data_IF_736850064468
#
_entry.id   IF_736850064468
#
_cell.length_a   1.000
_cell.length_b   1.000
_cell.length_c   1.000
_cell.angle_alpha   90.00
_cell.angle_beta   90.00
_cell.angle_gamma   90.00
#
_symmetry.space_group_name_H-M   'P 1'
#
loop_
_entity.id
_entity.type
_entity.pdbx_description
1 polymer ?
#
# COMPACT_ATOMS: atom_id res chain seq x y z
N UNK A 1 -23.23 15.02 31.34
CA UNK A 1 -23.55 13.81 31.03
C UNK A 1 -22.63 12.61 31.11
N UNK A 2 -22.62 11.71 31.74
CA UNK A 2 -21.63 10.41 31.53
C UNK A 2 -22.68 9.51 30.28
N UNK A 3 -21.60 9.33 29.45
CA UNK A 3 -22.12 8.69 28.08
C UNK A 3 -21.94 6.64 28.80
N UNK A 4 -23.27 5.92 29.05
CA UNK A 4 -22.69 4.60 29.70
C UNK A 4 -22.62 4.20 27.96
N UNK A 5 -21.07 3.87 27.90
CA UNK A 5 -20.74 2.60 26.83
C UNK A 5 -21.23 1.79 27.20
N UNK A 6 -22.34 0.67 26.44
CA UNK A 6 -23.05 -0.53 26.46
C UNK A 6 -21.82 -1.34 25.70
N UNK A 7 -20.64 -2.07 25.98
CA UNK A 7 -20.23 -3.08 24.93
C UNK A 7 -21.09 -3.99 25.42
N UNK A 8 -21.81 -4.56 24.39
CA UNK A 8 -22.58 -5.72 23.69
C UNK A 8 -21.40 -6.95 23.95
N UNK A 9 -21.87 -7.49 25.23
CA UNK A 9 -21.18 -8.57 25.05
C UNK A 9 -20.57 -9.76 24.11
N UNK A 10 -19.32 -9.85 23.58
CA UNK A 10 -19.04 -10.14 22.15
C UNK A 10 -19.66 -11.95 22.84
N UNK A 11 -20.03 -12.07 21.70
CA UNK A 11 -21.14 -13.79 21.56
C UNK A 11 -19.65 -14.83 22.42
N UNK A 12 -19.17 -15.22 23.27
CA UNK A 12 -18.57 -16.00 23.50
C UNK A 12 -18.82 -17.27 22.19
N UNK A 13 -18.02 -17.69 21.03
CA UNK A 13 -18.13 -18.78 19.97
C UNK A 13 -16.94 -19.73 21.13
N UNK A 14 -17.70 -20.62 21.45
CA UNK A 14 -17.10 -21.73 22.08
C UNK A 14 -17.18 -22.88 21.06
N UNK A 15 -15.82 -22.96 20.72
CA UNK A 15 -15.13 -23.90 19.08
C UNK A 15 -16.22 -25.11 19.91
N UNK A 16 -16.96 -26.16 19.29
CA UNK A 16 -17.00 -27.71 19.44
C UNK A 16 -16.16 -28.29 19.67
N UNK A 17 -15.32 -29.06 20.58
CA UNK A 17 -14.51 -29.50 20.84
C UNK A 17 -14.52 -31.33 20.07
N UNK A 18 -13.47 -32.09 19.68
CA UNK A 18 -13.32 -33.00 19.23
C UNK A 18 -13.95 -34.33 20.34
N UNK A 19 -13.76 -33.72 21.65
CA UNK A 19 -14.96 -34.62 22.82
C UNK A 19 -16.31 -34.26 22.43
N UNK A 20 -16.81 -33.20 22.41
CA UNK A 20 -18.06 -32.70 22.43
C UNK A 20 -19.04 -33.66 21.07
N UNK A 21 -17.98 -33.76 19.84
CA UNK A 21 -18.10 -34.73 18.79
C UNK A 21 -18.73 -35.71 19.37
N UNK A 22 -17.44 -36.60 19.57
CA UNK A 22 -17.30 -37.63 20.34
C UNK A 22 -18.28 -38.25 21.21
N UNK A 23 -18.62 -37.56 22.22
CA UNK A 23 -20.10 -37.51 23.25
C UNK A 23 -21.36 -37.65 22.52
N UNK A 24 -21.26 -36.50 21.75
CA UNK A 24 -22.46 -36.55 20.98
C UNK A 24 -22.91 -37.56 19.32
N UNK A 25 -21.48 -38.53 19.11
CA UNK A 25 -22.04 -39.40 18.25
C UNK A 25 -20.88 -40.25 18.23
N UNK A 26 -20.43 -40.72 18.99
CA UNK A 26 -19.58 -41.57 19.44
C UNK A 26 -19.85 -43.06 19.53
N UNK A 27 -21.63 -43.23 19.87
CA UNK A 27 -22.49 -44.63 19.91
C UNK A 27 -23.40 -44.88 18.34
N UNK A 28 -22.75 -44.10 17.21
CA UNK A 28 -23.14 -44.33 16.16
C UNK A 28 -22.58 -45.79 15.28
N UNK A 29 -20.95 -45.79 15.46
CA UNK A 29 -20.65 -46.81 15.27
C UNK A 29 -21.24 -48.63 16.15
N UNK A 30 -21.45 -48.29 17.03
CA UNK A 30 -21.91 -49.72 17.77
C UNK A 30 -23.64 -49.98 17.31
N UNK A 31 -24.19 -48.57 16.88
CA UNK A 31 -25.88 -48.82 16.08
C UNK A 31 -25.38 -49.56 14.95
N UNK A 32 -24.67 -49.04 14.33
CA UNK A 32 -24.47 -50.29 12.81
C UNK A 32 -24.30 -51.23 13.03
N UNK A 33 -22.97 -51.69 14.24
CA UNK A 33 -23.12 -53.22 14.62
C UNK A 33 -23.70 -53.91 15.19
N UNK A 34 -25.34 -53.26 15.32
CA UNK A 34 -26.14 -53.65 16.18
C UNK A 34 -27.09 -53.85 14.87
N UNK A 35 -27.29 -52.83 13.75
CA UNK A 35 -27.92 -53.57 12.37
C UNK A 35 -27.53 -54.74 11.92
N UNK A 36 -25.72 -54.78 11.75
CA UNK A 36 -25.05 -55.72 10.82
C UNK A 36 -25.81 -57.02 11.72
N UNK A 37 -25.43 -57.14 13.34
CA UNK A 37 -25.92 -58.59 13.85
C UNK A 37 -27.48 -58.54 13.49
N UNK A 38 -28.01 -57.50 13.66
CA UNK A 38 -29.62 -57.97 13.62
C UNK A 38 -29.76 -58.46 12.23
N UNK A 39 -29.65 -58.52 11.06
CA UNK A 39 -29.27 -58.78 9.27
C UNK A 39 -28.80 -60.45 9.28
N UNK A 40 -27.61 -60.40 10.39
CA UNK A 40 -27.19 -61.78 9.89
C UNK A 40 -28.10 -62.98 11.01
N UNK A 41 -29.32 -62.56 11.93
CA UNK A 41 -29.81 -62.99 13.05
C UNK A 41 -30.75 -63.44 11.87
N UNK A 42 -30.99 -62.12 11.40
CA UNK A 42 -32.61 -62.26 9.79
C UNK A 42 -31.95 -63.51 9.04
N UNK A 43 -31.05 -62.87 8.74
CA UNK A 43 -30.43 -64.09 7.06
C UNK A 43 -30.74 -65.59 7.74
N UNK A 44 -29.96 -66.39 9.40
CA UNK A 44 -29.93 -67.50 9.73
C UNK A 44 -30.81 -68.25 9.85
N UNK A 45 -32.04 -67.82 10.60
CA UNK A 45 -33.34 -68.03 10.84
C UNK A 45 -34.50 -68.78 9.40
N UNK A 46 -34.64 -69.61 9.13
CA UNK A 46 -35.17 -70.39 8.19
C UNK A 46 -37.02 -69.69 8.23
N UNK A 47 -37.74 -69.09 7.48
CA UNK A 47 -38.81 -68.59 7.49
C UNK A 47 -39.77 -69.65 7.54
N UNK A 48 -40.61 -68.98 8.36
CA UNK A 48 -42.09 -69.62 8.21
C UNK A 48 -42.77 -69.28 6.96
N UNK A 49 -43.54 -69.48 6.21
CA UNK A 49 -43.78 -69.03 4.91
C UNK A 49 -44.82 -68.15 5.11
N UNK A 50 -45.97 -67.85 5.91
CA UNK A 50 -46.79 -66.92 6.38
C UNK A 50 -45.94 -65.44 7.07
N UNK A 51 -44.48 -65.62 7.09
CA UNK A 51 -43.85 -64.85 7.59
C UNK A 51 -42.99 -63.71 6.64
N UNK A 52 -42.22 -64.67 5.34
CA UNK A 52 -42.18 -63.97 4.35
C UNK A 52 -41.98 -62.50 3.89
N UNK A 53 -43.21 -62.35 4.01
CA UNK A 53 -43.49 -60.61 3.61
C UNK A 53 -42.87 -59.71 4.43
N UNK A 54 -43.14 -60.51 5.46
CA UNK A 54 -42.72 -59.20 7.10
C UNK A 54 -41.37 -59.10 6.73
N UNK A 55 -40.17 -60.61 6.82
CA UNK A 55 -39.15 -60.30 6.68
C UNK A 55 -38.59 -59.23 5.64
N UNK A 56 -39.29 -59.74 3.92
CA UNK A 56 -39.10 -58.82 3.57
C UNK A 56 -38.98 -57.34 3.70
N UNK A 57 -40.02 -56.65 3.87
CA UNK A 57 -40.11 -55.18 4.93
C UNK A 57 -39.36 -54.78 5.57
N UNK A 58 -39.01 -56.06 6.58
CA UNK A 58 -38.08 -55.67 7.67
C UNK A 58 -36.94 -55.13 7.12
N UNK A 59 -35.92 -56.29 5.90
CA UNK A 59 -34.78 -56.32 5.09
C UNK A 59 -34.89 -55.31 4.37
N UNK A 60 -36.01 -54.57 3.61
CA UNK A 60 -35.67 -53.65 3.09
C UNK A 60 -35.61 -52.17 4.08
N UNK A 61 -36.35 -52.03 5.17
CA UNK A 61 -36.00 -51.01 6.48
C UNK A 61 -34.72 -50.91 6.53
N UNK A 62 -34.02 -52.22 7.00
CA UNK A 62 -32.58 -52.15 7.34
C UNK A 62 -32.01 -52.30 6.68
N UNK A 63 -31.79 -52.26 5.31
CA UNK A 63 -30.72 -51.84 3.91
C UNK A 63 -30.83 -50.48 4.21
N UNK A 64 -31.97 -49.49 4.13
CA UNK A 64 -32.07 -48.41 4.27
C UNK A 64 -31.76 -47.47 5.34
N UNK A 65 -32.08 -48.22 6.67
CA UNK A 65 -31.25 -47.87 7.74
C UNK A 65 -29.94 -48.11 8.06
N UNK A 66 -28.91 -48.98 7.24
CA UNK A 66 -27.81 -48.91 7.06
C UNK A 66 -27.33 -47.85 6.32
N UNK A 67 -28.02 -47.87 5.40
CA UNK A 67 -26.98 -47.22 4.09
C UNK A 67 -26.86 -45.26 5.08
N UNK A 68 -28.41 -45.29 5.17
CA UNK A 68 -28.34 -43.57 6.27
C UNK A 68 -27.34 -43.68 6.76
N UNK A 69 -26.91 -44.52 7.87
CA UNK A 69 -26.25 -44.53 9.52
C UNK A 69 -24.74 -44.34 8.50
N UNK A 70 -24.38 -45.56 7.82
CA UNK A 70 -23.40 -45.06 6.79
C UNK A 70 -22.79 -44.09 6.22
N UNK A 71 -23.89 -43.43 5.11
CA UNK A 71 -23.97 -41.90 5.16
C UNK A 71 -23.30 -41.25 5.96
N UNK A 72 -24.42 -40.80 7.18
CA UNK A 72 -24.41 -39.97 8.32
C UNK A 72 -22.64 -40.02 8.77
N UNK A 73 -22.12 -41.37 9.15
CA UNK A 73 -20.85 -41.74 9.56
C UNK A 73 -19.93 -40.73 8.98
N UNK A 74 -19.97 -41.01 6.96
CA UNK A 74 -18.76 -40.70 6.67
C UNK A 74 -18.90 -39.32 6.63
N UNK A 75 -20.16 -38.48 6.75
CA UNK A 75 -20.09 -37.42 6.53
C UNK A 75 -19.91 -36.62 7.93
N UNK A 76 -19.80 -37.32 9.83
CA UNK A 76 -19.15 -36.71 10.59
C UNK A 76 -17.35 -37.52 10.31
N UNK A 77 -16.72 -37.98 9.56
CA UNK A 77 -16.28 -38.32 9.41
C UNK A 77 -15.23 -37.31 8.40
N UNK A 78 -15.76 -36.39 7.55
CA UNK A 78 -15.19 -35.81 6.49
C UNK A 78 -15.63 -33.71 7.65
N UNK A 79 -16.18 -33.94 8.67
CA UNK A 79 -16.46 -32.60 9.27
C UNK A 79 -15.20 -33.09 10.38
N UNK A 80 -15.33 -34.11 10.76
CA UNK A 80 -14.11 -34.23 12.05
C UNK A 80 -12.58 -33.66 10.82
N UNK A 81 -12.30 -34.08 9.86
CA UNK A 81 -10.72 -33.82 9.02
C UNK A 81 -10.67 -32.29 8.89
N UNK A 82 -12.23 -32.04 8.23
CA UNK A 82 -11.85 -30.45 8.03
C UNK A 82 -12.39 -29.68 9.76
N UNK A 83 -12.56 -29.85 10.73
CA UNK A 83 -12.24 -29.32 11.45
C UNK A 83 -10.67 -29.36 12.03
N UNK A 84 -10.16 -30.54 11.53
CA UNK A 84 -8.81 -30.75 11.99
C UNK A 84 -7.74 -29.53 11.21
N UNK A 85 -8.21 -29.71 10.10
CA UNK A 85 -7.40 -28.84 9.04
C UNK A 85 -7.70 -27.42 9.63
N UNK A 86 -8.53 -26.76 9.81
CA UNK A 86 -9.34 -25.20 9.72
C UNK A 86 -8.56 -25.05 11.24
N UNK A 87 -8.49 -26.07 12.50
CA UNK A 87 -7.79 -25.89 13.51
C UNK A 87 -6.09 -25.91 13.42
N UNK A 88 -5.52 -26.46 12.37
CA UNK A 88 -4.05 -26.13 12.17
C UNK A 88 -3.72 -25.09 11.74
N UNK A 89 -4.78 -24.74 10.73
CA UNK A 89 -4.71 -23.52 9.72
C UNK A 89 -4.82 -21.98 10.93
N UNK A 90 -5.49 -22.21 12.10
CA UNK A 90 -5.68 -21.11 12.86
C UNK A 90 -4.23 -21.22 14.05
N UNK A 91 -3.54 -22.42 14.33
CA UNK A 91 -2.18 -22.86 14.79
C UNK A 91 -1.49 -21.63 14.30
N UNK A 92 -1.20 -22.36 12.88
CA UNK A 92 -0.69 -21.78 11.66
C UNK A 92 -0.92 -20.43 11.77
N UNK A 93 -1.75 -19.47 11.73
CA UNK A 93 -2.06 -18.21 11.56
C UNK A 93 -1.79 -17.20 12.84
N UNK A 94 -2.21 -18.06 14.01
CA UNK A 94 -1.29 -17.25 15.48
C UNK A 94 0.30 -17.46 15.40
N UNK A 95 0.66 -18.08 15.11
CA UNK A 95 2.61 -18.55 14.80
C UNK A 95 2.57 -17.31 14.11
N UNK A 96 2.02 -17.11 13.02
CA UNK A 96 2.11 -16.04 11.82
C UNK A 96 1.94 -14.65 12.81
N UNK A 97 1.08 -14.48 13.26
CA UNK A 97 0.36 -13.21 13.69
C UNK A 97 1.16 -12.93 14.84
N UNK A 98 1.73 -13.86 15.55
CA UNK A 98 2.80 -13.46 16.85
C UNK A 98 4.55 -13.42 16.12
N UNK A 99 4.78 -13.90 15.11
CA UNK A 99 6.16 -13.34 14.37
C UNK A 99 5.83 -11.85 13.75
N UNK A 100 4.84 -11.92 13.44
CA UNK A 100 4.87 -10.43 12.68
C UNK A 100 4.99 -9.08 13.70
N UNK A 101 3.96 -9.72 15.37
CA UNK A 101 4.37 -8.59 16.27
C UNK A 101 5.41 -8.54 16.78
N UNK A 102 6.49 -9.54 16.76
CA UNK A 102 7.99 -9.92 17.49
C UNK A 102 8.56 -8.90 16.04
N UNK A 103 8.47 -9.00 15.16
CA UNK A 103 9.05 -8.04 14.02
C UNK A 103 8.47 -6.41 13.82
N UNK A 104 7.22 -6.10 14.57
CA UNK A 104 6.74 -4.81 14.54
C UNK A 104 7.18 -3.95 15.99
N UNK A 105 7.95 -4.86 17.08
CA UNK A 105 8.50 -4.62 18.25
C UNK A 105 9.86 -4.34 17.72
N UNK A 106 10.63 -4.96 17.08
CA UNK A 106 11.60 -4.86 16.84
C UNK A 106 11.80 -3.68 15.99
N UNK A 107 11.29 -3.57 15.08
CA UNK A 107 11.24 -2.18 13.91
C UNK A 107 10.69 -1.13 15.08
N UNK A 108 10.31 -0.38 15.96
CA UNK A 108 9.90 0.08 16.91
C UNK A 108 11.30 0.38 17.38
N UNK A 109 12.03 -0.83 18.17
CA UNK A 109 12.95 -0.93 18.91
C UNK A 109 13.91 0.11 18.03
N UNK A 110 14.15 -0.05 16.18
CA UNK A 110 15.01 0.92 15.61
C UNK A 110 15.20 1.61 15.51
N UNK A 111 13.56 2.13 15.05
CA UNK A 111 13.22 3.49 15.21
C UNK A 111 13.65 4.41 16.71
N UNK A 112 13.17 3.84 17.81
CA UNK A 112 13.72 4.43 18.57
C UNK A 112 15.52 4.85 18.46
N UNK A 113 16.50 4.08 18.56
CA UNK A 113 17.77 4.00 18.21
C UNK A 113 18.18 5.23 17.27
N UNK A 114 17.39 4.99 16.12
CA UNK A 114 17.39 5.75 14.50
C UNK A 114 17.12 7.35 15.47
N UNK A 115 16.31 7.75 15.82
CA UNK A 115 15.98 8.89 16.61
C UNK A 115 16.40 9.75 17.68
N UNK A 116 17.36 8.79 18.67
CA UNK A 116 18.29 8.78 19.56
C UNK A 116 19.79 9.36 18.69
N UNK A 117 20.37 8.45 17.34
CA UNK A 117 21.11 8.88 17.18
C UNK A 117 20.86 10.47 16.32
N UNK A 118 20.16 10.46 15.66
CA UNK A 118 19.87 12.02 14.63
C UNK A 118 19.81 13.14 15.81
N UNK A 119 19.18 12.56 17.24
CA UNK A 119 19.24 13.75 18.28
C UNK A 119 20.34 14.11 18.61
N UNK A 120 21.51 13.21 18.84
CA UNK A 120 23.43 13.32 18.89
C UNK A 120 23.64 14.18 17.96
N UNK A 121 23.72 13.26 16.59
CA UNK A 121 23.67 13.99 15.17
C UNK A 121 23.95 15.93 15.42
N UNK A 122 22.63 16.16 15.53
CA UNK A 122 21.51 17.58 15.96
C UNK A 122 22.38 18.12 16.91
N UNK A 123 22.98 17.93 18.00
CA UNK A 123 23.78 18.03 19.08
C UNK A 123 24.90 18.95 18.66
N UNK A 124 25.89 17.53 17.89
CA UNK A 124 27.03 17.86 17.28
C UNK A 124 26.98 19.44 16.32
N UNK A 125 26.06 18.76 15.43
CA UNK A 125 25.71 20.10 14.61
C UNK A 125 26.27 21.10 15.25
N UNK A 126 25.06 21.19 16.22
CA UNK A 126 24.91 23.16 17.17
C UNK A 126 26.09 23.12 17.49
N UNK A 127 27.02 22.35 18.06
CA UNK A 127 28.24 22.64 18.81
C UNK A 127 29.20 22.74 17.91
N UNK A 128 29.47 22.11 16.80
CA UNK A 128 30.31 22.58 15.66
C UNK A 128 30.32 23.97 14.79
N UNK A 129 28.56 24.27 14.96
CA UNK A 129 28.55 25.84 14.40
C UNK A 129 29.02 26.90 15.77
N UNK A 130 28.80 26.45 16.83
CA UNK A 130 28.97 27.55 17.99
C UNK A 130 30.21 27.87 18.34
N UNK A 131 31.29 26.48 17.63
CA UNK A 131 32.94 26.51 17.77
C UNK A 131 33.23 27.00 16.90
N UNK A 132 32.44 27.42 15.48
CA UNK A 132 32.69 27.66 14.36
C UNK A 132 32.92 29.61 14.56
N UNK A 133 31.53 29.62 15.28
CA UNK A 133 31.28 31.00 15.37
C UNK A 133 32.36 32.04 16.43
N UNK A 134 32.49 30.95 17.46
CA UNK A 134 33.48 31.48 18.55
C UNK A 134 35.37 31.81 17.88
N UNK A 135 35.45 31.14 16.76
CA UNK A 135 36.58 31.47 16.48
C UNK A 135 36.39 32.64 15.45
N UNK A 136 35.42 32.86 14.52
CA UNK A 136 35.19 33.84 13.63
C UNK A 136 35.28 35.10 14.87
N UNK A 137 34.76 35.45 16.01
CA UNK A 137 34.40 35.97 16.88
C UNK A 137 35.93 36.35 17.32
N UNK A 138 36.64 35.68 17.57
CA UNK A 138 38.23 35.63 18.29
C UNK A 138 38.79 36.52 16.77
N UNK A 139 38.86 35.78 16.04
CA UNK A 139 39.40 36.82 14.25
C UNK A 139 39.19 37.71 14.82
N UNK A 140 37.89 38.45 14.33
CA UNK A 140 37.32 39.78 14.60
C UNK A 140 37.92 40.61 15.38
N UNK A 141 37.88 40.04 16.93
CA UNK A 141 38.80 40.57 18.50
C UNK A 141 39.65 41.04 17.99
N UNK A 142 40.78 40.43 17.13
CA UNK A 142 42.29 39.92 16.83
C UNK A 142 42.46 41.27 15.91
N UNK A 143 41.70 41.37 15.08
CA UNK A 143 41.93 42.27 13.87
C UNK A 143 41.63 43.67 14.28
N UNK A 144 40.74 43.82 15.33
CA UNK A 144 40.51 45.07 15.86
C UNK A 144 41.59 45.84 17.02
N UNK A 145 42.03 44.51 17.57
CA UNK A 145 43.60 45.12 18.48
C UNK A 145 44.33 45.11 17.34
N UNK A 146 44.90 44.62 16.41
CA UNK A 146 45.92 45.26 15.71
C UNK A 146 45.69 46.41 14.76
N UNK A 147 44.25 46.79 14.49
CA UNK A 147 43.86 48.06 14.10
C UNK A 147 44.18 49.07 14.93
N UNK A 148 43.91 49.08 16.33
CA UNK A 148 43.95 50.04 17.51
C UNK A 148 45.65 49.81 17.09
N UNK A 149 46.34 48.96 17.43
CA UNK A 149 47.85 48.70 17.81
C UNK A 149 48.77 49.49 16.35
N UNK A 150 48.01 49.29 15.55
CA UNK A 150 48.65 50.57 14.14
C UNK A 150 48.03 51.68 13.83
N UNK A 151 47.33 52.27 14.37
CA UNK A 151 46.86 53.69 14.99
C UNK A 151 47.33 54.22 15.96
N UNK A 152 48.04 53.24 16.81
CA UNK A 152 48.89 53.98 18.32
C UNK A 152 49.88 54.05 17.61
N UNK A 153 51.00 52.87 16.45
CA UNK A 153 52.37 53.07 16.34
C UNK A 153 52.24 54.39 15.17
N UNK A 154 51.27 54.96 14.42
CA UNK A 154 50.99 55.71 13.60
C UNK A 154 51.28 57.04 14.57
N UNK A 155 50.60 57.24 15.51
CA UNK A 155 50.18 58.38 16.49
C UNK A 155 52.13 58.70 16.94
N UNK A 156 52.83 57.67 17.73
CA UNK A 156 54.01 57.51 17.78
C UNK A 156 54.60 58.04 17.33
N UNK A 157 54.59 57.44 15.82
CA UNK A 157 56.14 58.15 14.78
C UNK A 157 55.85 59.33 14.03
N UNK A 158 54.53 60.10 14.31
CA UNK A 158 54.06 61.24 14.22
C UNK A 158 54.46 62.20 15.43
N UNK A 159 54.96 62.05 16.70
CA UNK A 159 55.43 62.50 17.45
C UNK A 159 57.11 63.15 17.13
N UNK A 160 57.32 64.29 16.56
CA UNK A 160 58.64 64.97 15.79
C UNK A 160 59.52 64.25 17.27
N UNK A 161 60.52 63.48 16.63
CA UNK A 161 61.75 63.26 17.70
C UNK A 161 62.60 64.75 17.87
N UNK A 162 62.58 65.36 19.05
CA UNK A 162 63.22 65.99 19.43
C UNK A 162 64.46 65.73 19.51
N UNK A 163 65.33 64.29 19.53
CA UNK A 163 65.83 63.69 19.96
C UNK A 163 67.09 63.49 18.59
N UNK A 164 68.05 64.79 18.73
CA UNK A 164 70.23 64.57 18.23
C UNK A 164 69.86 64.25 16.69
N UNK A 165 70.52 65.13 16.07
CA UNK A 165 70.48 65.06 14.22
C UNK A 165 71.74 64.17 14.27
N UNK A 166 71.80 63.43 13.33
CA UNK A 166 73.01 63.48 12.21
C UNK A 166 72.20 62.85 11.15
N UNK A 167 72.68 64.02 9.87
CA UNK A 167 72.62 64.44 8.85
C UNK A 167 73.11 62.72 8.13
N UNK A 168 72.16 61.93 7.32
CA UNK A 168 73.03 61.16 6.41
C UNK A 168 72.23 61.35 5.15
N UNK A 169 72.34 62.23 4.33
CA UNK A 169 72.28 61.99 2.52
C UNK A 169 72.49 60.46 2.26
N UNK A 170 71.66 60.09 1.52
CA UNK A 170 71.91 59.62 0.29
C UNK A 170 70.53 59.56 -0.44
N UNK A 171 70.31 60.37 -1.46
CA UNK A 171 69.51 60.38 -2.74
C UNK A 171 70.22 59.09 -3.28
N UNK A 172 69.43 58.02 -4.13
CA UNK A 172 68.11 58.53 -5.02
C UNK A 172 68.53 56.97 -5.91
N UNK A 173 67.11 57.36 -6.74
CA UNK A 173 67.16 56.18 -7.70
C UNK A 173 66.23 55.47 -7.27
N UNK A 174 64.87 55.13 -7.85
CA UNK A 174 64.16 53.84 -8.69
C UNK A 174 62.24 54.61 -8.80
N UNK A 175 62.56 55.28 -10.00
CA UNK A 175 61.39 55.31 -10.93
C UNK A 175 61.91 55.36 -12.36
N UNK A 176 60.89 54.28 -12.64
CA UNK A 176 60.15 54.08 -13.76
C UNK A 176 59.62 52.92 -14.36
N UNK A 177 58.84 53.11 -15.32
CA UNK A 177 57.14 51.87 -15.33
C UNK A 177 57.39 50.65 -16.45
N UNK A 178 56.58 49.98 -15.87
CA UNK A 178 56.78 48.35 -16.55
C UNK A 178 54.72 48.12 -17.40
N UNK A 179 55.28 48.35 -18.81
CA UNK A 179 54.23 47.87 -19.68
C UNK A 179 52.69 47.40 -19.59
N UNK A 180 52.22 48.28 -20.24
CA UNK A 180 51.03 47.44 -20.07
C UNK A 180 50.59 45.74 -20.97
N UNK A 181 49.55 44.62 -20.48
CA UNK A 181 50.28 43.53 -20.96
C UNK A 181 47.98 43.44 -20.87
N UNK A 182 47.67 43.87 -21.55
CA UNK A 182 46.16 43.68 -22.12
C UNK A 182 46.26 42.58 -22.74
N UNK A 183 45.91 41.45 -22.21
CA UNK A 183 45.38 39.69 -22.77
C UNK A 183 44.24 40.01 -23.41
N UNK A 184 43.64 40.06 -24.73
CA UNK A 184 42.39 40.08 -24.96
C UNK A 184 42.32 38.53 -25.72
N UNK A 185 41.39 37.49 -24.49
CA UNK A 185 41.11 36.05 -25.04
C UNK A 185 39.62 36.75 -25.18
N UNK A 186 39.56 36.46 -26.53
CA UNK A 186 38.05 36.33 -27.58
C UNK A 186 37.69 35.14 -27.34
N UNK A 187 36.35 35.30 -26.56
CA UNK A 187 35.39 34.19 -26.40
C UNK A 187 34.83 33.99 -28.16
N UNK A 188 34.71 32.70 -28.68
CA UNK A 188 34.25 32.62 -30.10
C UNK A 188 32.75 32.78 -29.85
N UNK A 189 32.11 33.87 -30.57
CA UNK A 189 30.90 33.78 -31.03
C UNK A 189 30.19 32.67 -31.66
N UNK A 190 29.31 31.83 -31.07
CA UNK A 190 28.66 30.29 -32.37
C UNK A 190 27.70 30.98 -32.63
N UNK A 191 28.07 31.68 -34.04
CA UNK A 191 26.74 32.35 -34.97
C UNK A 191 25.70 30.71 -35.04
N UNK A 192 24.44 31.02 -35.12
CA UNK A 192 23.97 29.64 -35.43
C UNK A 192 23.21 30.37 -36.60
N UNK A 193 23.14 29.51 -37.89
CA UNK A 193 22.22 30.17 -39.07
C UNK A 193 21.02 29.86 -38.74
N UNK A 194 20.25 30.78 -38.80
CA UNK A 194 18.91 31.15 -39.00
C UNK A 194 18.21 30.05 -40.50
N UNK A 195 17.48 29.29 -40.29
CA UNK A 195 16.91 28.62 -41.01
C UNK A 195 15.77 29.27 -41.27
N UNK A 196 15.31 30.04 -42.57
CA UNK A 196 13.51 29.94 -43.00
C UNK A 196 13.32 29.16 -43.95
N UNK A 197 11.78 29.02 -44.16
CA UNK A 197 11.33 27.73 -44.22
C UNK A 197 10.91 27.67 -45.83
N UNK A 198 10.30 26.27 -46.58
CA UNK A 198 9.44 26.16 -47.44
C UNK A 198 10.14 25.39 -48.34
N UNK A 199 9.63 24.36 -49.58
CA UNK A 199 8.55 23.60 -49.41
C UNK A 199 7.96 22.76 -50.16
N UNK A 200 7.02 21.58 -49.84
CA UNK A 200 6.38 20.79 -50.41
C UNK A 200 7.49 19.80 -51.53
N UNK A 201 7.22 18.58 -51.45
CA UNK A 201 6.57 17.53 -52.33
C UNK A 201 6.21 15.87 -52.36
N UNK A 202 5.03 15.36 -52.88
CA UNK A 202 4.81 14.08 -52.50
C UNK A 202 5.41 13.00 -53.03
N UNK A 203 5.76 12.10 -52.16
CA UNK A 203 4.45 10.60 -53.31
C UNK A 203 5.17 9.50 -52.30
N UNK A 204 3.95 8.66 -52.39
CA UNK A 204 2.99 7.23 -52.44
C UNK A 204 4.56 6.41 -52.03
N UNK A 205 4.86 5.06 -51.51
CA UNK A 205 4.60 4.13 -51.36
C UNK A 205 4.77 2.91 -50.27
N UNK A 206 4.08 2.28 -49.86
CA UNK A 206 3.29 1.04 -50.09
C UNK A 206 4.31 -0.75 -49.47
N UNK A 207 3.82 -1.28 -48.91
CA UNK A 207 4.69 -2.87 -49.13
C UNK A 207 5.35 -2.68 -47.30
N UNK A 208 4.95 -3.67 -46.48
CA UNK A 208 4.29 -5.17 -46.55
C UNK A 208 5.84 -6.46 -46.40
N UNK A 209 5.37 -7.23 -45.59
CA UNK A 209 6.03 -8.16 -45.06
C UNK A 209 6.93 -8.33 -44.04
N UNK A 210 6.74 -9.11 -42.82
CA UNK A 210 7.16 -10.50 -42.39
C UNK A 210 8.50 -10.28 -41.18
N UNK A 211 7.95 -10.92 -40.06
CA UNK A 211 8.78 -12.31 -39.66
C UNK A 211 10.37 -12.23 -39.59
N UNK A 212 10.74 -12.85 -38.47
CA UNK A 212 11.81 -13.39 -37.83
C UNK A 212 13.08 -13.15 -37.68
N UNK A 213 13.44 -12.70 -36.49
CA UNK A 213 15.26 -12.44 -36.43
C UNK A 213 15.45 -12.83 -35.10
N UNK A 214 15.23 -13.05 -34.12
CA UNK A 214 16.59 -13.62 -32.67
C UNK A 214 17.73 -13.42 -33.45
N UNK A 215 18.83 -12.96 -32.80
CA UNK A 215 20.02 -13.72 -32.05
C UNK A 215 20.27 -12.94 -30.50
N UNK A 216 20.68 -14.42 -29.78
CA UNK A 216 21.56 -14.29 -29.13
C UNK A 216 22.75 -13.89 -28.64
N UNK A 217 22.83 -13.22 -27.71
CA UNK A 217 24.23 -13.13 -26.60
C UNK A 217 23.84 -12.04 -25.42
N UNK A 218 24.49 -12.60 -24.37
CA UNK A 218 25.69 -12.86 -23.68
C UNK A 218 25.92 -11.45 -22.42
N UNK A 219 25.57 -12.03 -21.10
CA UNK A 219 26.33 -12.09 -20.23
C UNK A 219 27.13 -10.86 -19.75
N UNK A 220 27.24 -10.68 -18.22
CA UNK A 220 27.38 -9.94 -17.18
C UNK A 220 27.49 -8.27 -17.22
N UNK A 221 27.56 -7.83 -16.31
CA UNK A 221 27.77 -7.87 -15.07
C UNK A 221 26.92 -6.95 -14.19
N UNK A 222 27.41 -7.08 -12.89
CA UNK A 222 26.98 -6.61 -11.43
C UNK A 222 27.96 -5.33 -11.26
N UNK A 223 27.48 -3.79 -10.67
CA UNK A 223 27.73 -3.17 -9.96
C UNK A 223 26.79 -2.55 -9.14
N UNK A 224 26.72 -1.60 -8.07
CA UNK A 224 25.98 -0.36 -7.75
C UNK A 224 27.20 0.98 -7.85
N UNK A 225 26.27 1.76 -7.72
CA UNK A 225 26.17 3.24 -6.91
C UNK A 225 25.58 4.40 -7.35
N UNK A 226 25.43 5.40 -6.41
CA UNK A 226 25.39 6.49 -6.63
C UNK A 226 25.02 7.33 -7.54
N UNK A 227 23.84 7.87 -7.05
CA UNK A 227 23.60 9.16 -7.65
C UNK A 227 22.88 10.29 -6.49
N UNK A 228 24.28 10.73 -6.12
CA UNK A 228 24.21 12.26 -4.82
C UNK A 228 24.37 13.52 -5.92
N UNK A 229 23.10 13.99 -6.57
CA UNK A 229 23.80 15.62 -6.93
C UNK A 229 22.38 16.02 -6.49
N UNK A 230 22.10 17.38 -5.33
CA UNK A 230 22.68 18.45 -5.31
C UNK A 230 21.63 19.30 -6.23
N UNK A 231 20.54 20.08 -6.16
CA UNK A 231 20.99 21.52 -5.57
C UNK A 231 19.83 22.26 -5.32
N UNK A 232 19.49 22.65 -4.12
CA UNK A 232 18.90 24.25 -3.63
C UNK A 232 17.93 24.85 -4.21
N UNK A 233 16.62 25.39 -3.46
CA UNK A 233 15.93 26.20 -2.96
C UNK A 233 15.00 26.20 -1.59
N UNK A 234 14.85 26.65 -0.97
CA UNK A 234 14.54 28.06 -0.71
C UNK A 234 14.81 27.68 1.26
N UNK A 235 16.01 29.19 1.57
CA UNK A 235 15.94 29.39 3.02
C UNK A 235 15.45 30.66 2.60
N UNK A 236 14.27 31.21 3.18
CA UNK A 236 13.67 32.86 3.88
C UNK A 236 13.10 32.17 5.06
N UNK A 237 12.40 32.84 6.15
CA UNK A 237 12.37 32.86 7.36
C UNK A 237 13.63 32.21 8.49
N UNK A 238 13.61 32.63 8.82
CA UNK A 238 14.36 32.56 10.08
C UNK A 238 14.66 33.59 11.60
N UNK A 239 14.21 34.71 10.95
CA UNK A 239 14.90 35.53 12.25
C UNK A 239 13.17 35.78 13.17
N UNK A 240 13.55 35.04 14.34
CA UNK A 240 12.42 35.63 15.66
C UNK A 240 13.11 34.17 16.55
N UNK A 241 13.63 34.66 17.30
CA UNK A 241 13.90 33.67 18.53
C UNK A 241 14.84 34.13 19.05
N UNK A 242 15.53 35.21 19.48
CA UNK A 242 16.34 35.64 20.46
C UNK A 242 16.27 36.57 21.71
N UNK A 243 15.53 36.00 22.70
CA UNK A 243 15.08 37.00 23.84
C UNK A 243 14.12 35.69 24.60
N UNK A 244 15.29 34.91 25.96
CA UNK A 244 14.74 35.32 27.20
C UNK A 244 15.51 33.88 27.64
N UNK A 245 17.43 34.87 28.11
CA UNK A 245 18.51 34.36 29.21
C UNK A 245 18.92 35.28 29.63
N UNK A 246 18.35 35.62 30.61
CA UNK A 246 19.21 36.03 31.85
C UNK A 246 18.46 36.38 32.89
N UNK A 247 17.70 36.12 34.32
CA UNK A 247 18.12 36.34 35.08
C UNK A 247 18.69 35.25 36.19
N UNK A 248 19.47 35.91 37.13
CA UNK A 248 19.66 35.65 38.84
C UNK A 248 20.08 34.17 39.20
N UNK A 249 21.65 33.81 39.44
CA UNK A 249 21.95 33.50 40.35
C UNK A 249 22.12 34.01 41.69
N UNK A 250 21.47 33.66 42.45
CA UNK A 250 22.00 33.47 44.20
C UNK A 250 21.72 32.48 44.95
N UNK A 251 23.35 31.97 45.72
CA UNK A 251 24.04 31.22 46.26
C UNK A 251 22.84 30.98 47.87
N UNK A 252 22.47 30.09 48.50
CA UNK A 252 22.28 30.08 49.98
C UNK A 252 22.18 28.32 50.23
N UNK A 253 23.51 28.17 50.78
CA UNK A 253 23.48 27.01 51.76
C UNK A 253 23.07 26.79 52.97
N UNK A 254 22.19 25.67 53.14
CA UNK A 254 22.12 24.65 54.60
C UNK A 254 21.44 23.40 54.69
N UNK A 255 22.12 22.43 55.02
CA UNK A 255 21.16 21.63 56.01
C UNK A 255 20.27 20.77 56.05
N UNK A 256 20.15 19.36 56.10
CA UNK A 256 19.33 19.12 56.76
C UNK A 256 18.29 18.56 56.71
N UNK A 257 17.25 17.47 56.59
CA UNK A 257 17.83 15.56 56.86
C UNK A 257 16.24 14.71 56.30
N UNK A 258 16.26 13.58 56.47
CA UNK A 258 15.55 12.82 55.29
C UNK A 258 14.01 12.56 56.10
N UNK A 259 12.98 13.12 54.92
CA UNK A 259 11.78 12.30 55.27
C UNK A 259 11.52 11.62 54.03
N UNK A 260 10.91 10.39 54.79
CA UNK A 260 10.32 9.59 53.58
C UNK A 260 8.93 9.81 52.93
N UNK A 261 9.31 9.01 51.51
CA UNK A 261 7.66 9.92 50.93
C UNK A 261 6.37 8.42 51.11
N UNK A 262 6.10 8.11 52.23
CA UNK A 262 4.60 7.98 51.87
C UNK A 262 3.54 7.77 50.72
N UNK A 263 3.42 7.28 50.21
CA UNK A 263 2.21 6.81 49.50
C UNK A 263 0.86 7.15 49.21
N UNK A 264 0.95 8.29 48.76
CA UNK A 264 -0.59 9.08 48.32
C UNK A 264 -0.32 9.26 46.74
N UNK A 265 -1.47 8.59 45.96
CA UNK A 265 -2.15 8.06 44.73
C UNK A 265 -2.45 9.38 44.53
N UNK A 266 -2.19 10.20 43.60
CA UNK A 266 -3.11 11.40 42.61
C UNK A 266 -3.40 10.71 41.59
N UNK A 267 -4.30 11.25 41.11
CA UNK A 267 -5.08 10.98 39.83
C UNK A 267 -4.14 11.74 38.70
N UNK A 268 -3.27 10.94 37.68
CA UNK A 268 -3.72 11.49 36.81
C UNK A 268 -4.21 10.80 35.60
N UNK A 269 -5.33 11.36 34.97
CA UNK A 269 -6.20 10.76 33.59
C UNK A 269 -5.48 10.21 32.55
N UNK A 270 -5.20 9.48 32.30
CA UNK A 270 -4.41 8.48 31.39
C UNK A 270 -4.64 9.39 29.92
N UNK A 271 -3.37 9.35 29.07
CA UNK A 271 -3.32 9.97 28.10
C UNK A 271 -4.20 9.46 27.07
N UNK A 272 -5.09 9.23 26.60
CA UNK A 272 -5.57 8.14 25.50
C UNK A 272 -4.19 7.93 24.66
N UNK A 273 -3.57 6.46 24.56
CA UNK A 273 -2.49 5.83 23.66
C UNK A 273 -3.07 6.26 22.26
N UNK A 274 -2.15 6.88 21.32
CA UNK A 274 -2.85 7.65 20.10
C UNK A 274 -3.11 5.49 19.05
N UNK A 275 -4.30 5.37 19.03
CA UNK A 275 -5.15 4.14 18.44
C UNK A 275 -4.49 4.28 17.42
N UNK A 276 -3.16 2.58 17.13
CA UNK A 276 -2.55 2.94 15.91
C UNK A 276 -3.56 2.32 14.71
N UNK A 277 -3.58 3.39 13.76
CA UNK A 277 -4.14 3.26 12.65
C UNK A 277 -4.15 2.10 12.02
N UNK A 278 -4.65 1.32 11.89
CA UNK A 278 -4.66 -0.10 11.54
C UNK A 278 -4.35 0.39 9.97
N UNK A 279 -3.21 -0.37 9.71
CA UNK A 279 -2.60 -0.20 7.96
C UNK A 279 -3.17 -1.13 7.27
N UNK A 280 -4.72 -1.97 7.44
CA UNK A 280 -5.36 -2.70 6.51
C UNK A 280 -5.20 -2.10 5.20
N UNK A 281 -4.07 -2.12 4.55
CA UNK A 281 -4.04 -1.79 3.15
C UNK A 281 -3.13 -2.88 2.33
N UNK A 282 -4.05 -3.73 2.19
CA UNK A 282 -4.49 -5.16 1.32
C UNK A 282 -6.10 -4.74 1.06
N UNK A 283 -6.59 -4.04 0.62
CA UNK A 283 -8.02 -3.92 0.59
C UNK A 283 -8.09 -5.02 -0.83
N UNK A 284 -7.69 -6.21 0.05
CA UNK A 284 -8.72 -7.49 -1.13
C UNK A 284 -9.98 -6.48 -1.57
N UNK A 285 -10.29 -6.15 -2.53
CA UNK A 285 -11.66 -6.07 -3.10
C UNK A 285 -12.27 -7.70 -2.96
N UNK A 286 -12.94 -7.59 -2.18
CA UNK A 286 -14.12 -8.72 -1.66
C UNK A 286 -14.97 -8.49 -2.59
N UNK A 287 -14.87 -8.81 -4.20
CA UNK A 287 -15.93 -8.78 -5.32
C UNK A 287 -16.67 -10.12 -4.08
N UNK A 288 -17.54 -9.32 -3.23
CA UNK A 288 -18.53 -9.96 -2.41
C UNK A 288 -19.67 -10.79 -3.88
N UNK A 289 -19.66 -12.50 -3.65
CA UNK A 289 -19.69 -12.87 -4.44
C UNK A 289 -21.16 -12.72 -3.51
N UNK A 290 -22.48 -12.49 -4.28
CA UNK A 290 -24.15 -12.44 -3.90
C UNK A 290 -24.21 -13.94 -3.45
N UNK A 291 -24.42 -14.59 -2.24
CA UNK A 291 -24.53 -15.65 -1.84
C UNK A 291 -25.40 -16.61 -2.49
N UNK A 292 -26.27 -15.36 -3.05
CA UNK A 292 -26.96 -16.83 -4.58
C UNK A 292 -26.63 -16.77 -5.79
N UNK A 293 -24.98 -16.75 -6.30
CA UNK A 293 -23.95 -17.10 -6.93
C UNK A 293 -23.31 -18.13 -7.18
N UNK A 294 -23.70 -19.68 -7.05
CA UNK A 294 -22.03 -20.57 -6.94
C UNK A 294 -20.95 -20.15 -7.73
N UNK A 295 -19.99 -20.08 -6.80
CA UNK A 295 -18.22 -19.20 -7.33
C UNK A 295 -18.07 -20.12 -8.20
N UNK A 296 -18.35 -21.29 -8.82
CA UNK A 296 -17.66 -22.36 -9.88
C UNK A 296 -18.43 -21.81 -11.38
N UNK A 297 -19.30 -21.10 -11.37
CA UNK A 297 -20.03 -20.56 -12.13
C UNK A 297 -20.53 -19.49 -13.06
N UNK A 298 -19.63 -18.25 -12.11
CA UNK A 298 -19.13 -17.14 -12.58
C UNK A 298 -18.15 -16.46 -11.75
N UNK A 299 -16.79 -16.78 -12.74
CA UNK A 299 -15.45 -16.51 -12.83
C UNK A 299 -15.36 -15.35 -13.28
N UNK A 300 -14.39 -14.32 -12.75
CA UNK A 300 -14.12 -13.26 -13.28
C UNK A 300 -12.50 -13.53 -13.73
N UNK A 301 -12.46 -12.87 -14.99
CA UNK A 301 -10.98 -13.42 -15.60
C UNK A 301 -10.24 -12.24 -15.95
N UNK A 302 -11.29 -11.29 -16.27
CA UNK A 302 -10.36 -10.12 -16.12
C UNK A 302 -9.31 -9.59 -14.86
N UNK A 303 -8.29 -9.02 -15.52
CA UNK A 303 -7.08 -8.24 -14.46
C UNK A 303 -7.39 -7.87 -13.31
N UNK A 304 -7.07 -7.77 -12.24
CA UNK A 304 -7.51 -7.24 -10.99
C UNK A 304 -6.84 -5.59 -10.72
N UNK A 305 -7.31 -4.88 -10.98
CA UNK A 305 -6.76 -3.18 -10.58
C UNK A 305 -6.78 -2.88 -9.60
N UNK A 306 -4.85 -2.71 -9.77
CA UNK A 306 -4.32 -2.70 -8.59
C UNK A 306 -4.23 -1.82 -7.83
N UNK A 307 -4.81 -1.29 -6.58
CA UNK A 307 -4.57 0.09 -5.61
C UNK A 307 -3.73 0.08 -4.53
N UNK A 308 -3.07 1.27 -5.10
CA UNK A 308 -2.02 1.83 -3.95
C UNK A 308 -2.43 2.88 -3.11
N UNK A 309 -2.45 3.01 -1.67
CA UNK A 309 -2.50 4.30 -1.09
C UNK A 309 -1.25 4.77 -0.76
N UNK A 310 -0.53 6.17 -1.15
CA UNK A 310 0.70 6.78 -0.61
C UNK A 310 -0.14 7.71 0.35
N UNK A 311 -1.10 7.70 1.02
CA UNK A 311 -1.35 8.97 1.93
C UNK A 311 -1.74 10.05 1.50
N UNK A 312 -0.92 10.77 0.58
CA UNK A 312 -1.56 12.25 -0.10
C UNK A 312 -1.79 11.92 -1.63
N UNK A 313 -2.02 10.85 -1.89
CA UNK A 313 -2.45 10.31 -3.57
C UNK A 313 -2.49 8.30 -3.21
N UNK A 314 -3.73 8.62 -4.28
CA UNK A 314 -3.94 7.09 -4.46
C UNK A 314 -3.73 7.04 -6.03
N UNK A 315 -3.02 5.66 -6.27
CA UNK A 315 -2.63 5.20 -7.35
C UNK A 315 -3.41 4.06 -7.61
N UNK A 316 -4.19 3.96 -9.11
CA UNK A 316 -4.65 3.03 -9.81
C UNK A 316 -3.85 2.71 -11.37
N UNK A 317 -3.95 1.47 -10.78
CA UNK A 317 -2.62 1.00 -12.55
C UNK A 317 -3.26 -0.44 -12.80
N UNK A 318 -2.70 -0.84 -13.88
CA UNK A 318 -3.60 -1.99 -14.51
C UNK A 318 -4.92 -1.63 -15.34
N UNK A 319 -5.50 -0.23 -15.69
CA UNK A 319 -6.30 0.25 -16.37
C UNK A 319 -6.12 -0.24 -17.67
N UNK A 320 -6.81 -0.81 -18.19
CA UNK A 320 -6.24 -0.90 -19.84
C UNK A 320 -6.72 0.21 -20.63
N UNK A 321 -5.92 0.80 -21.51
CA UNK A 321 -5.48 1.80 -22.37
C UNK A 321 -6.92 2.23 -23.49
N UNK A 322 -7.96 1.20 -23.42
CA UNK A 322 -9.22 0.96 -24.45
C UNK A 322 -10.28 1.25 -23.38
N UNK A 323 -9.92 1.41 -21.97
CA UNK A 323 -10.94 1.77 -21.01
C UNK A 323 -10.51 3.39 -20.38
N UNK A 324 -9.62 3.66 -20.92
CA UNK A 324 -9.45 5.58 -20.30
C UNK A 324 -10.65 6.23 -20.97
N UNK A 325 -10.91 6.47 -21.90
CA UNK A 325 -12.32 6.99 -22.26
C UNK A 325 -13.08 7.01 -21.33
N UNK A 326 -13.56 5.72 -20.70
CA UNK A 326 -14.90 5.41 -20.24
C UNK A 326 -14.53 6.05 -18.75
N UNK A 327 -13.16 6.17 -18.51
CA UNK A 327 -12.89 6.87 -17.12
C UNK A 327 -13.12 8.22 -16.88
N UNK A 328 -12.45 8.81 -18.03
CA UNK A 328 -12.35 10.42 -18.53
C UNK A 328 -14.16 10.81 -18.98
N UNK A 329 -14.81 9.84 -19.63
CA UNK A 329 -15.90 10.56 -20.60
C UNK A 329 -15.42 11.23 -21.68
N UNK A 330 -16.88 11.52 -22.13
CA UNK A 330 -16.99 12.46 -23.34
C UNK A 330 -16.58 14.15 -22.58
N UNK A 331 -15.79 14.16 -23.31
CA UNK A 331 -15.43 15.84 -22.81
C UNK A 331 -14.47 15.94 -21.90
N UNK A 332 -14.13 15.41 -21.15
CA UNK A 332 -13.74 15.13 -19.70
C UNK A 332 -14.83 14.95 -18.13
N UNK A 333 -16.08 14.75 -19.15
CA UNK A 333 -17.10 14.91 -17.69
C UNK A 333 -17.16 14.31 -16.65
N UNK A 334 -16.86 13.13 -16.91
CA UNK A 334 -16.55 12.22 -16.05
C UNK A 334 -15.83 12.68 -14.68
N UNK A 335 -14.98 12.15 -15.19
CA UNK A 335 -13.41 13.11 -14.75
C UNK A 335 -14.32 13.79 -13.61
N UNK A 336 -14.09 15.09 -14.54
CA UNK A 336 -15.17 16.89 -13.48
C UNK A 336 -16.08 16.26 -12.63
N UNK A 337 -16.84 15.15 -13.13
CA UNK A 337 -17.74 14.81 -11.87
C UNK A 337 -17.13 14.48 -10.49
N UNK A 338 -16.16 13.12 -11.10
CA UNK A 338 -15.75 12.65 -9.95
C UNK A 338 -14.74 13.14 -9.14
N UNK A 339 -14.05 14.63 -9.78
CA UNK A 339 -13.38 15.23 -8.72
C UNK A 339 -14.41 16.48 -7.82
N UNK A 340 -15.54 16.92 -8.40
CA UNK A 340 -16.31 17.73 -8.16
C UNK A 340 -16.97 16.61 -6.66
N UNK A 341 -17.42 15.52 -6.92
CA UNK A 341 -18.62 14.58 -6.37
C UNK A 341 -17.35 14.53 -4.97
N UNK A 342 -16.50 14.00 -5.36
CA UNK A 342 -15.75 13.28 -4.19
C UNK A 342 -14.34 14.59 -4.02
N UNK A 343 -14.63 15.78 -4.31
CA UNK A 343 -13.30 16.87 -4.19
C UNK A 343 -11.89 16.12 -4.09
N UNK A 344 -12.07 15.77 -5.34
CA UNK A 344 -10.06 15.25 -5.66
C UNK A 344 -9.52 15.54 -6.75
N UNK A 345 -8.49 15.33 -7.14
CA UNK A 345 -8.20 16.12 -8.47
C UNK A 345 -7.61 14.42 -8.97
N UNK A 346 -7.79 14.36 -10.44
CA UNK A 346 -7.16 13.18 -10.96
C UNK A 346 -6.37 13.34 -12.15
N UNK A 347 -5.28 13.00 -12.18
CA UNK A 347 -4.51 13.00 -12.99
C UNK A 347 -4.01 11.41 -13.55
N UNK A 348 -3.75 11.92 -14.93
CA UNK A 348 -3.53 10.12 -16.11
C UNK A 348 -1.99 10.30 -16.03
N UNK A 349 -1.28 9.13 -15.80
CA UNK A 349 -0.16 9.21 -16.49
C UNK A 349 0.12 7.95 -17.87
N UNK A 350 0.65 8.26 -18.72
CA UNK A 350 0.21 6.94 -19.90
C UNK A 350 1.55 6.03 -19.50
N UNK A 351 1.67 4.59 -18.63
CA UNK A 351 3.03 4.02 -19.03
C UNK A 351 3.08 3.35 -20.26
N UNK A 352 2.34 2.77 -20.75
CA UNK A 352 2.56 1.63 -21.58
C UNK A 352 1.53 1.68 -22.90
N UNK A 353 1.75 1.65 -23.86
CA UNK A 353 1.06 1.10 -25.08
C UNK A 353 -0.80 0.66 -24.82
N UNK A 354 -0.29 -0.16 -23.93
CA UNK A 354 -1.32 -1.22 -23.17
C UNK A 354 -2.40 -0.51 -21.85
N UNK A 355 -1.47 -0.12 -20.78
CA UNK A 355 -2.33 0.15 -19.37
C UNK A 355 -1.42 1.60 -19.42
N UNK A 356 -2.88 2.42 -18.71
CA UNK A 356 -2.16 3.46 -18.25
C UNK A 356 -2.79 3.58 -16.66
N UNK A 357 -1.46 4.54 -15.99
CA UNK A 357 -1.77 4.67 -14.48
C UNK A 357 -2.81 6.07 -14.18
N UNK A 358 -3.77 5.99 -13.34
CA UNK A 358 -4.57 6.94 -13.07
C UNK A 358 -3.83 7.29 -11.40
N UNK A 359 -3.68 8.50 -11.01
CA UNK A 359 -3.48 9.02 -9.98
C UNK A 359 -4.41 9.95 -9.84
N UNK A 360 -5.33 9.50 -8.33
CA UNK A 360 -6.59 10.71 -7.34
C UNK A 360 -5.31 11.37 -6.31
N UNK A 361 -5.35 12.33 -6.45
CA UNK A 361 -5.00 13.18 -5.35
C UNK A 361 -5.44 14.63 -4.79
N UNK A 362 -5.04 15.07 -4.28
CA UNK A 362 -5.96 16.16 -3.44
C UNK A 362 -7.18 15.42 -2.24
N UNK A 363 -8.00 16.23 -1.84
CA UNK A 363 -8.80 15.80 -0.85
C UNK A 363 -8.28 14.79 0.25
N UNK A 364 -9.52 14.28 0.87
CA UNK A 364 -9.14 13.71 2.28
C UNK A 364 -8.98 12.20 1.93
N UNK A 365 -8.76 11.16 2.79
CA UNK A 365 -8.28 9.50 2.52
C UNK A 365 -9.65 9.19 1.83
N UNK A 366 -10.74 9.37 2.17
CA UNK A 366 -12.28 8.52 2.16
C UNK A 366 -12.78 9.20 1.05
N UNK A 367 -12.57 10.34 0.66
CA UNK A 367 -13.17 10.70 -0.77
C UNK A 367 -12.05 10.29 -2.01
N UNK A 368 -10.97 10.10 -1.74
CA UNK A 368 -9.62 9.41 -2.52
C UNK A 368 -10.60 7.97 -2.92
N UNK A 369 -10.96 7.07 -2.13
CA UNK A 369 -11.08 5.60 -1.91
C UNK A 369 -12.30 5.37 -2.56
N UNK A 370 -13.54 6.18 -2.03
CA UNK A 370 -15.03 6.01 -3.08
C UNK A 370 -14.51 6.92 -4.35
N UNK A 371 -13.61 7.70 -4.92
CA UNK A 371 -13.53 7.69 -5.92
C UNK A 371 -12.89 6.96 -6.65
N UNK A 372 -11.90 6.24 -5.88
CA UNK A 372 -11.32 5.19 -6.85
C UNK A 372 -12.28 3.80 -6.58
N UNK A 373 -13.53 3.25 -6.18
CA UNK A 373 -13.68 2.53 -5.70
C UNK A 373 -15.22 2.77 -7.28
N UNK A 374 -15.72 3.99 -6.93
CA UNK A 374 -16.41 4.60 -8.31
C UNK A 374 -15.97 4.67 -9.70
N UNK A 375 -14.62 4.43 -9.88
CA UNK A 375 -14.06 4.31 -11.18
C UNK A 375 -13.56 3.05 -11.43
N UNK A 376 -13.46 2.02 -10.42
CA UNK A 376 -13.62 -0.16 -10.67
C UNK A 376 -14.29 -0.28 -10.87
N UNK A 377 -15.27 0.69 -9.89
CA UNK A 377 -17.23 0.07 -10.10
C UNK A 377 -17.50 0.26 -11.71
N UNK A 378 -17.40 1.22 -12.64
CA UNK A 378 -17.76 1.42 -13.44
C UNK A 378 -16.85 0.92 -14.92
N UNK A 379 -15.92 0.39 -14.88
CA UNK A 379 -15.01 -0.33 -15.56
C UNK A 379 -15.78 -1.72 -15.90
N UNK A 380 -15.16 -1.89 -17.67
CA UNK A 380 -15.72 -3.25 -18.16
C UNK A 380 -15.05 -4.56 -17.46
N UNK A 381 -15.73 -5.53 -16.86
CA UNK A 381 -15.16 -6.79 -16.39
C UNK A 381 -15.25 -7.76 -17.15
N UNK A 382 -14.58 -8.59 -17.65
CA UNK A 382 -14.66 -9.82 -18.28
C UNK A 382 -15.17 -11.18 -17.45
N UNK A 383 -16.28 -12.14 -17.56
CA UNK A 383 -16.57 -12.80 -16.87
C UNK A 383 -16.71 -13.76 -17.73
N UNK A 384 -16.26 -15.52 -17.33
CA UNK A 384 -16.31 -16.58 -17.59
C UNK A 384 -17.48 -17.20 -17.34
N UNK A 385 -18.63 -17.68 -17.81
CA UNK A 385 -19.79 -18.60 -17.22
C UNK A 385 -19.37 -19.83 -17.88
N UNK A 386 -18.70 -20.97 -17.54
CA UNK A 386 -18.68 -22.49 -18.05
C UNK A 386 -19.09 -23.24 -17.97
N UNK A 387 -19.84 -23.43 -17.14
CA UNK A 387 -21.38 -23.95 -17.22
C UNK A 387 -22.26 -23.84 -18.05
N UNK A 388 -23.33 -22.51 -17.88
CA UNK A 388 -24.19 -21.83 -18.65
C UNK A 388 -24.15 -22.11 -19.81
N UNK A 389 -25.43 -22.31 -20.20
CA UNK A 389 -25.72 -22.88 -21.81
C UNK A 389 -26.99 -21.92 -22.29
N UNK A 390 -27.04 -21.24 -22.01
CA UNK A 390 -27.83 -20.32 -23.07
C UNK A 390 -27.71 -20.26 -24.70
N UNK A 391 -28.93 -19.79 -25.20
CA UNK A 391 -28.92 -19.59 -26.96
C UNK A 391 -29.97 -18.71 -27.53
N UNK A 392 -29.52 -18.16 -28.46
CA UNK A 392 -30.96 -17.42 -29.26
C UNK A 392 -31.51 -16.30 -28.66
N UNK A 393 -32.78 -16.55 -28.64
CA UNK A 393 -33.10 -14.96 -27.72
C UNK A 393 -33.04 -14.39 -26.42
N UNK A 394 -32.55 -15.08 -25.34
CA UNK A 394 -32.13 -15.34 -24.10
C UNK A 394 -31.09 -14.10 -24.32
N UNK A 395 -29.77 -14.62 -24.82
CA UNK A 395 -28.72 -14.15 -25.23
C UNK A 395 -28.66 -12.42 -25.52
N UNK A 396 -29.63 -12.44 -26.81
CA UNK A 396 -29.81 -10.97 -26.92
C UNK A 396 -30.45 -10.22 -26.21
N UNK A 397 -31.09 -10.76 -25.50
CA UNK A 397 -32.58 -9.92 -24.61
C UNK A 397 -31.54 -9.92 -23.34
N UNK A 398 -30.44 -10.48 -22.95
CA UNK A 398 -29.70 -10.55 -21.56
C UNK A 398 -28.46 -9.14 -22.29
N UNK A 399 -28.35 -9.32 -23.54
CA UNK A 399 -26.93 -8.13 -23.82
C UNK A 399 -28.20 -6.57 -24.04
N UNK A 400 -28.99 -6.48 -24.36
CA UNK A 400 -29.59 -5.46 -24.65
C UNK A 400 -30.35 -4.90 -23.34
N UNK A 401 -30.74 -5.65 -22.52
CA UNK A 401 -31.43 -5.07 -21.02
C UNK A 401 -30.22 -5.03 -20.03
N UNK A 402 -29.62 -5.52 -19.84
CA UNK A 402 -28.19 -5.94 -18.82
C UNK A 402 -27.13 -4.93 -19.55
N UNK A 403 -26.90 -4.26 -20.59
CA UNK A 403 -26.19 -3.63 -20.81
C UNK A 403 -24.60 -4.47 -21.33
N UNK A 404 -24.68 -5.57 -21.80
CA UNK A 404 -23.42 -6.33 -22.12
C UNK A 404 -22.85 -6.86 -23.35
N UNK A 405 -22.42 -7.22 -23.32
CA UNK A 405 -21.27 -8.09 -24.22
C UNK A 405 -21.47 -9.87 -24.09
N UNK A 406 -22.03 -10.38 -24.99
CA UNK A 406 -21.80 -11.92 -24.18
C UNK A 406 -21.37 -12.52 -26.00
N UNK A 407 -20.55 -12.99 -25.37
CA UNK A 407 -19.48 -14.09 -26.37
C UNK A 407 -19.30 -15.58 -26.31
N UNK A 408 -19.98 -16.54 -27.08
CA UNK A 408 -19.59 -17.94 -27.29
C UNK A 408 -18.49 -18.29 -27.76
N UNK A 409 -17.60 -18.20 -27.00
CA UNK A 409 -15.86 -18.77 -27.53
C UNK A 409 -15.93 -19.79 -28.48
N UNK A 410 -16.76 -21.12 -27.94
CA UNK A 410 -16.97 -22.14 -28.97
C UNK A 410 -18.41 -22.41 -29.27
N UNK A 411 -18.83 -22.96 -30.43
CA UNK A 411 -20.28 -23.60 -30.50
C UNK A 411 -20.40 -24.94 -29.86
N UNK A 412 -18.97 -26.27 -29.48
CA UNK A 412 -18.74 -27.17 -29.20
C UNK A 412 -18.44 -27.32 -27.76
N UNK A 413 -18.26 -26.04 -27.22
CA UNK A 413 -17.75 -25.73 -25.28
C UNK A 413 -19.15 -25.01 -25.15
N UNK A 414 -20.08 -25.93 -23.89
CA UNK A 414 -21.18 -24.78 -23.26
C UNK A 414 -20.81 -23.39 -23.09
N UNK A 415 -19.90 -23.19 -22.55
CA UNK A 415 -19.71 -21.81 -21.70
C UNK A 415 -19.65 -20.40 -22.45
N UNK A 416 -20.16 -19.70 -21.90
CA UNK A 416 -19.70 -18.52 -22.47
C UNK A 416 -19.52 -17.06 -21.27
N UNK A 417 -19.13 -16.14 -21.97
CA UNK A 417 -18.15 -14.64 -21.33
C UNK A 417 -19.09 -13.79 -21.57
N UNK A 418 -19.53 -13.22 -20.71
CA UNK A 418 -19.67 -11.84 -20.36
C UNK A 418 -19.42 -10.68 -20.00
N UNK A 419 -18.91 -9.41 -20.75
CA UNK A 419 -18.39 -8.14 -20.73
C UNK A 419 -18.91 -7.52 -20.43
N UNK A 420 -19.21 -6.99 -19.71
CA UNK A 420 -19.69 -5.22 -19.33
C UNK A 420 -19.20 -5.13 -17.27
N UNK A 421 -20.28 -3.84 -17.01
CA UNK A 421 -20.02 -3.70 -15.52
C UNK A 421 -20.30 -4.54 -14.98
N UNK A 422 -19.47 -5.22 -13.85
CA UNK A 422 -19.66 -6.31 -12.71
C UNK A 422 -21.28 -5.93 -12.56
N UNK A 423 -21.92 -5.33 -11.59
CA UNK A 423 -23.37 -5.02 -11.36
C UNK A 423 -24.15 -5.98 -12.62
N UNK A 424 -24.20 -5.57 -14.19
CA UNK A 424 -24.51 -5.96 -15.47
C UNK A 424 -24.39 -7.26 -15.44
N UNK A 425 -22.98 -7.32 -15.50
CA UNK A 425 -23.16 -8.77 -16.01
C UNK A 425 -23.24 -10.11 -15.05
N UNK A 426 -23.56 -9.71 -13.42
CA UNK A 426 -24.36 -10.37 -12.64
C UNK A 426 -26.10 -10.71 -12.88
N UNK A 427 -26.34 -9.35 -13.40
CA UNK A 427 -28.00 -8.94 -13.96
C UNK A 427 -27.82 -10.28 -15.11
N UNK A 428 -27.21 -10.08 -16.24
CA UNK A 428 -27.33 -10.88 -17.46
C UNK A 428 -26.80 -12.44 -16.70
N UNK A 429 -26.19 -12.66 -16.13
CA UNK A 429 -26.23 -14.50 -15.34
C UNK A 429 -27.33 -14.55 -14.94
N UNK A 430 -27.76 -13.79 -13.54
CA UNK A 430 -28.97 -14.38 -13.44
C UNK A 430 -30.16 -14.62 -14.51
N UNK A 431 -30.34 -13.42 -15.24
CA UNK A 431 -31.32 -14.18 -16.47
C UNK A 431 -30.89 -15.12 -17.28
N UNK A 432 -30.04 -15.40 -17.21
CA UNK A 432 -29.74 -16.48 -17.97
C UNK A 432 -29.42 -17.67 -17.46
N UNK A 433 -29.74 -17.97 -16.15
CA UNK A 433 -29.88 -18.91 -15.41
C UNK A 433 -31.04 -19.41 -15.16
N UNK A 434 -31.84 -18.39 -15.35
CA UNK A 434 -33.53 -18.21 -15.04
C UNK A 434 -34.09 -18.63 -15.95
N UNK A 435 -33.25 -18.12 -17.12
CA UNK A 435 -34.35 -18.82 -18.80
C UNK A 435 -33.97 -20.72 -19.18
N UNK A 436 -33.13 -21.03 -18.25
CA UNK A 436 -32.76 -22.43 -18.63
C UNK A 436 -33.48 -22.93 -17.52
N UNK A 437 -34.39 -22.83 -16.44
CA UNK A 437 -35.01 -23.30 -15.62
C UNK A 437 -36.69 -23.90 -16.65
N UNK A 438 -37.07 -22.69 -17.50
CA UNK A 438 -37.95 -22.41 -18.07
C UNK A 438 -38.19 -24.08 -19.40
N UNK A 439 -37.12 -24.45 -20.00
CA UNK A 439 -36.73 -25.51 -20.66
C UNK A 439 -36.71 -26.86 -19.98
#
# INVERSE_FOLDING_TARGET
MNQFEINPPKPEFKPMTTADVQQAYGHIPDLCQNLHNFQAFLDTTDPIPEEARTRWILNTLLTEAKFGLTSMTELIDRLIEENQELSQQSQSAQSESKHLRMELDTEKEQNVQLQQTICHLTVSEIQLKTDLLNVYQSKDRRIAELEEEIAQAKRTAQQPSKIVGYERSLQSIWTQPEEQLTGHQQSPATSFPERKPEPDHHHHSQNGFDENGWPTLGQFTSKPNQTVKRLNKTTQDSTEIQEFVQEKSRPVSAQQAPVAPENRTNGQKPIPEPIPMQLDTISRFSTRQPEDIPAEDFIIISEEIERTDLGNRLILTKILNRDYGRVVGRGGQNAERLEQEYNVKISFVNCSQENVKLIISEGNADGRRAASDDIIENLPVLVDCPKLKSYGHALKNATIQCDVKINRPNLNNPGLTICGKLSNCRKAYKMLVNDEAIW
#
